data_IF_411329816374
#
_entry.id   IF_411329816374
#
_cell.length_a   1.000
_cell.length_b   1.000
_cell.length_c   1.000
_cell.angle_alpha   90.00
_cell.angle_beta   90.00
_cell.angle_gamma   90.00
#
_symmetry.space_group_name_H-M   'P 1'
#
loop_
_entity.id
_entity.type
_entity.pdbx_description
1 polymer ?
#
# COMPACT_ATOMS: atom_id res chain seq x y z
N UNK A 1 17.43 -7.89 -9.37
CA UNK A 1 16.68 -7.64 -8.10
C UNK A 1 14.96 -7.44 -8.05
N UNK A 2 15.14 -7.17 -9.45
CA UNK A 2 13.18 -6.88 -9.70
C UNK A 2 12.69 -8.27 -9.59
N UNK A 3 12.99 -8.98 -10.51
CA UNK A 3 12.68 -10.49 -10.93
C UNK A 3 12.48 -10.70 -9.80
N UNK A 4 13.54 -10.90 -8.61
CA UNK A 4 13.83 -11.41 -7.22
C UNK A 4 12.43 -10.56 -6.20
N UNK A 5 12.43 -9.58 -6.26
CA UNK A 5 11.59 -9.18 -5.55
C UNK A 5 9.81 -9.51 -6.06
N UNK A 6 9.84 -9.04 -7.24
CA UNK A 6 8.34 -9.95 -7.74
C UNK A 6 7.72 -11.43 -7.24
N UNK A 7 9.04 -12.30 -7.13
CA UNK A 7 8.65 -13.61 -6.79
C UNK A 7 8.41 -13.27 -4.83
N UNK A 8 9.67 -12.85 -4.52
CA UNK A 8 9.33 -12.51 -3.00
C UNK A 8 7.83 -12.22 -2.45
N UNK A 9 7.31 -10.74 -3.59
CA UNK A 9 5.99 -10.45 -3.42
C UNK A 9 4.85 -11.59 -3.95
N UNK A 10 5.15 -12.64 -4.13
CA UNK A 10 3.95 -13.61 -5.37
C UNK A 10 3.20 -12.61 -6.51
N UNK A 11 4.05 -11.71 -7.18
CA UNK A 11 3.35 -11.08 -8.23
C UNK A 11 2.84 -12.33 -9.07
N UNK A 12 1.42 -12.21 -9.70
CA UNK A 12 0.95 -13.13 -10.57
C UNK A 12 0.74 -14.46 -10.12
N UNK A 13 0.64 -14.54 -8.55
CA UNK A 13 0.43 -16.03 -8.30
C UNK A 13 -0.92 -15.94 -7.34
N UNK A 14 -1.78 -14.82 -7.35
CA UNK A 14 -2.60 -14.62 -6.71
C UNK A 14 -3.91 -13.88 -7.50
N UNK A 15 -4.35 -14.78 -8.60
CA UNK A 15 -5.14 -14.04 -8.91
C UNK A 15 -6.35 -13.85 -8.27
N UNK A 16 -8.02 -12.44 -8.69
CA UNK A 16 -8.53 -12.39 -8.20
C UNK A 16 -9.58 -12.49 -9.48
N UNK A 17 -10.48 -13.43 -8.91
CA UNK A 17 -11.78 -13.80 -10.21
C UNK A 17 -12.73 -12.74 -9.86
N UNK A 18 -13.56 -11.79 -10.27
CA UNK A 18 -14.41 -11.05 -10.22
C UNK A 18 -15.89 -12.13 -10.02
N UNK A 19 -16.81 -11.51 -8.88
CA UNK A 19 -17.52 -12.54 -9.34
C UNK A 19 -19.07 -11.62 -9.16
N UNK A 20 -19.02 -10.54 -9.13
CA UNK A 20 -19.95 -9.66 -9.01
C UNK A 20 -20.10 -8.03 -8.30
N UNK A 21 -20.83 -7.43 -8.27
CA UNK A 21 -21.15 -6.33 -7.47
C UNK A 21 -22.12 -5.95 -7.04
N UNK A 22 -22.21 -5.35 -6.09
CA UNK A 22 -23.54 -5.19 -5.01
C UNK A 22 -23.15 -3.33 -4.81
N UNK A 23 -23.80 -2.07 -5.45
CA UNK A 23 -23.47 -1.32 -5.45
C UNK A 23 -22.35 -1.06 -5.26
N UNK A 24 -21.64 -0.24 -3.93
CA UNK A 24 -20.09 -0.12 -3.97
C UNK A 24 -19.33 -1.48 -3.47
N UNK A 25 -19.91 -2.34 -3.43
CA UNK A 25 -19.16 -4.02 -3.26
C UNK A 25 -18.74 -4.56 -3.72
N UNK A 26 -17.29 -4.96 -4.29
CA UNK A 26 -16.87 -5.76 -5.20
C UNK A 26 -17.21 -7.11 -4.83
N UNK A 27 -16.76 -8.10 -5.51
CA UNK A 27 -16.98 -9.13 -4.72
C UNK A 27 -16.11 -10.12 -5.55
N UNK A 28 -15.11 -11.03 -5.09
CA UNK A 28 -14.26 -11.64 -5.99
C UNK A 28 -13.39 -13.00 -5.30
N UNK A 29 -12.92 -13.88 -5.92
CA UNK A 29 -12.54 -15.02 -5.81
C UNK A 29 -11.46 -15.23 -5.55
N UNK A 30 -9.99 -15.40 -4.82
CA UNK A 30 -9.07 -16.22 -4.96
C UNK A 30 -9.26 -17.55 -5.98
N UNK A 31 -7.81 -18.15 -6.27
CA UNK A 31 -7.71 -19.26 -7.48
C UNK A 31 -8.15 -20.52 -6.61
N UNK A 32 -7.99 -20.07 -4.97
CA UNK A 32 -8.42 -21.74 -4.26
C UNK A 32 -10.02 -21.41 -4.00
N UNK A 33 -10.61 -20.42 -4.37
CA UNK A 33 -12.11 -20.32 -3.87
C UNK A 33 -12.33 -19.01 -2.75
N UNK A 34 -12.05 -19.10 -2.02
CA UNK A 34 -11.77 -17.97 -1.13
C UNK A 34 -12.21 -17.06 -1.35
N UNK A 35 -13.46 -16.11 -0.61
CA UNK A 35 -14.25 -14.97 -0.90
C UNK A 35 -13.17 -13.68 -0.60
N UNK A 36 -13.26 -12.59 -1.48
CA UNK A 36 -12.54 -11.58 -1.10
C UNK A 36 -13.32 -10.16 -1.19
N UNK A 37 -13.95 -9.45 -0.87
CA UNK A 37 -14.70 -8.46 -0.77
C UNK A 37 -13.72 -7.07 -1.00
N UNK A 38 -14.30 -6.16 -2.10
CA UNK A 38 -13.97 -4.82 -2.12
C UNK A 38 -14.46 -3.42 -2.13
N UNK A 39 -14.02 -2.63 -1.76
CA UNK A 39 -14.97 -1.36 -1.82
C UNK A 39 -14.86 -0.30 -3.18
N UNK A 40 -15.83 -0.22 -4.23
CA UNK A 40 -15.61 0.90 -5.14
C UNK A 40 -16.26 2.03 -4.84
N UNK A 41 -15.24 3.17 -4.35
CA UNK A 41 -15.64 5.08 -4.75
C UNK A 41 -15.12 5.19 -5.94
N UNK A 42 -16.72 5.64 -6.41
CA UNK A 42 -16.25 6.32 -7.79
C UNK A 42 -16.97 7.35 -7.83
N UNK A 43 -16.52 8.62 -8.43
CA UNK A 43 -17.37 9.76 -8.67
C UNK A 43 -17.88 9.35 -10.07
N UNK A 44 -19.86 10.47 -9.73
CA UNK A 44 -20.72 10.04 -10.73
C UNK A 44 -20.12 11.07 -11.94
N UNK A 45 -18.91 10.85 -12.94
CA UNK A 45 -18.69 11.46 -14.17
C UNK A 45 -18.77 10.81 -15.18
N UNK A 46 -18.87 11.03 -16.21
CA UNK A 46 -18.93 10.36 -17.55
C UNK A 46 -17.23 9.88 -18.23
N UNK A 47 -16.71 8.95 -18.78
CA UNK A 47 -15.53 8.70 -19.19
C UNK A 47 -14.36 7.76 -18.95
N UNK A 48 -13.44 7.64 -19.00
CA UNK A 48 -12.20 7.44 -18.17
C UNK A 48 -11.44 8.14 -17.09
N UNK A 49 -11.56 7.91 -16.00
CA UNK A 49 -11.31 8.71 -14.93
C UNK A 49 -9.66 7.67 -13.96
N UNK A 50 -9.34 8.55 -13.30
CA UNK A 50 -7.77 7.97 -12.79
C UNK A 50 -8.39 7.45 -11.33
N UNK A 51 -7.25 6.16 -11.26
CA UNK A 51 -8.23 5.43 -10.26
C UNK A 51 -6.64 5.09 -8.85
N UNK A 52 -7.74 5.52 -7.57
CA UNK A 52 -6.10 5.03 -6.51
C UNK A 52 -6.54 3.82 -6.18
N UNK A 53 -5.97 2.92 -6.00
CA UNK A 53 -5.73 1.66 -4.99
C UNK A 53 -5.27 1.88 -3.96
N UNK A 54 -6.17 2.10 -3.38
CA UNK A 54 -5.92 1.96 -1.32
C UNK A 54 -5.71 0.62 -0.74
N UNK A 55 -4.94 0.72 0.10
CA UNK A 55 -4.53 -0.41 0.85
C UNK A 55 -4.53 0.19 2.42
N UNK A 56 -5.41 -0.71 2.82
CA UNK A 56 -5.89 -0.34 4.46
C UNK A 56 -4.72 -0.75 5.30
N UNK A 57 -4.29 0.04 6.46
CA UNK A 57 -3.45 -0.13 7.65
C UNK A 57 -3.95 -1.61 8.05
N UNK A 58 -2.77 -1.65 8.88
CA UNK A 58 -3.08 -3.17 10.56
C UNK A 58 -4.08 -2.28 11.48
N UNK A 59 -3.08 -1.48 12.26
CA UNK A 59 -3.29 -0.80 13.08
C UNK A 59 -3.88 -2.21 14.46
N UNK A 60 -4.08 -3.07 14.40
CA UNK A 60 -4.31 -4.18 14.96
C UNK A 60 -5.78 -4.09 15.14
N UNK A 61 -6.33 -3.89 13.67
CA UNK A 61 -8.18 -4.01 13.44
C UNK A 61 -8.17 -4.85 12.26
N UNK A 62 -8.45 -5.97 12.67
CA UNK A 62 -8.72 -7.00 12.03
C UNK A 62 -9.96 -6.72 11.25
N UNK A 63 -10.99 -6.29 11.77
CA UNK A 63 -12.10 -6.10 11.44
C UNK A 63 -12.54 -4.93 10.32
N UNK A 64 -11.42 -3.95 10.36
CA UNK A 64 -12.07 -3.05 9.37
C UNK A 64 -11.81 -3.12 7.80
N UNK A 65 -10.75 -4.01 7.77
CA UNK A 65 -10.19 -4.25 5.84
C UNK A 65 -10.62 -3.32 5.09
N UNK A 66 -11.52 -3.03 4.08
CA UNK A 66 -11.41 -2.24 2.36
C UNK A 66 -12.79 -1.60 3.46
N UNK A 67 -13.17 -1.21 4.30
CA UNK A 67 -14.16 -0.71 4.51
C UNK A 67 -13.22 0.71 5.32
N UNK A 68 -12.18 0.46 5.70
CA UNK A 68 -11.49 1.89 5.71
C UNK A 68 -11.60 2.87 4.49
N UNK A 69 -12.08 2.48 3.48
CA UNK A 69 -12.17 3.44 2.28
C UNK A 69 -13.47 4.42 2.59
N UNK A 70 -14.42 3.69 2.98
CA UNK A 70 -15.49 4.79 3.08
C UNK A 70 -15.49 5.25 4.91
N UNK A 71 -15.50 3.85 5.34
CA UNK A 71 -15.85 4.46 6.69
C UNK A 71 -14.01 5.28 7.44
N UNK A 72 -13.21 5.45 7.34
CA UNK A 72 -11.61 5.56 7.66
C UNK A 72 -11.30 4.82 8.74
N UNK A 73 -10.77 5.30 9.49
CA UNK A 73 -9.92 4.64 10.89
C UNK A 73 -9.00 5.83 11.76
N UNK A 74 -9.31 5.58 12.92
CA UNK A 74 -8.53 6.62 13.87
C UNK A 74 -7.26 7.07 13.60
N UNK A 75 -6.44 6.52 12.35
CA UNK A 75 -5.50 6.79 12.49
C UNK A 75 -5.23 7.94 11.00
N UNK A 76 -6.62 7.92 10.00
CA UNK A 76 -6.67 9.02 9.09
C UNK A 76 -7.51 10.01 9.38
N UNK A 77 -7.21 11.12 8.98
CA UNK A 77 -8.45 11.93 9.20
C UNK A 77 -9.30 12.44 8.96
N UNK A 78 -10.15 11.34 7.78
CA UNK A 78 -11.33 10.93 7.42
C UNK A 78 -11.53 10.07 6.16
N UNK A 79 -12.45 9.44 6.07
CA UNK A 79 -12.09 8.21 4.82
C UNK A 79 -11.54 9.19 3.57
N UNK A 80 -10.62 8.31 2.45
CA UNK A 80 -10.37 8.83 1.57
C UNK A 80 -11.07 8.52 0.62
N UNK A 81 -11.91 7.61 0.15
CA UNK A 81 -12.67 7.85 -0.94
C UNK A 81 -13.74 8.87 -1.52
N UNK A 82 -14.38 9.13 -0.26
CA UNK A 82 -15.05 10.34 -0.64
C UNK A 82 -14.72 11.45 -0.77
N UNK A 83 -13.27 12.02 -0.41
CA UNK A 83 -12.29 13.19 -0.60
C UNK A 83 -11.59 12.94 -2.31
N UNK A 84 -11.52 12.00 -2.91
CA UNK A 84 -10.51 11.51 -3.70
C UNK A 84 -12.18 11.75 -5.02
N UNK A 85 -13.16 10.85 -4.68
CA UNK A 85 -14.05 10.76 -5.51
C UNK A 85 -14.58 12.76 -5.79
N UNK A 86 -14.41 13.29 -4.57
CA UNK A 86 -14.71 14.15 -4.59
C UNK A 86 -14.19 15.35 -5.69
N UNK A 87 -12.85 14.51 -6.15
CA UNK A 87 -11.68 15.75 -7.27
C UNK A 87 -11.64 14.93 -8.32
N UNK A 88 -12.93 13.99 -9.08
CA UNK A 88 -13.08 13.16 -10.32
C UNK A 88 -12.00 11.69 -9.91
N UNK A 89 -11.39 11.37 -8.92
CA UNK A 89 -10.52 10.20 -8.85
C UNK A 89 -11.45 9.03 -8.04
N UNK A 90 -11.38 8.14 -8.99
CA UNK A 90 -12.12 6.57 -8.42
C UNK A 90 -11.33 5.86 -7.32
N UNK A 91 -11.56 5.31 -6.60
CA UNK A 91 -10.58 4.47 -5.15
C UNK A 91 -11.03 3.08 -4.78
N UNK A 92 -9.89 2.18 -4.87
CA UNK A 92 -11.14 1.04 -4.77
C UNK A 92 -10.07 0.19 -3.46
N UNK A 93 -10.54 -0.24 -2.51
CA UNK A 93 -9.85 -1.14 -1.53
C UNK A 93 -10.23 -2.56 -1.72
N UNK A 94 -9.09 -3.72 -1.42
CA UNK A 94 -9.84 -5.26 -1.05
C UNK A 94 -9.17 -5.40 0.65
N UNK A 95 -10.45 -6.38 0.57
CA UNK A 95 -9.86 -6.92 2.00
C UNK A 95 -8.42 -7.87 1.96
N UNK A 96 -7.45 -7.45 2.85
CA UNK A 96 -5.95 -8.43 3.03
C UNK A 96 -6.52 -9.37 3.82
N UNK A 97 -5.74 -10.75 3.39
CA UNK A 97 -5.81 -11.57 4.02
C UNK A 97 -5.82 -11.56 5.77
N UNK A 98 -6.59 -11.64 6.57
CA UNK A 98 -6.77 -11.82 8.12
C UNK A 98 -7.98 -10.09 8.06
N UNK A 99 -7.70 -9.92 7.40
CA UNK A 99 -9.12 -8.63 7.67
C UNK A 99 -10.27 -8.59 7.11
N UNK A 100 -10.85 -7.38 7.25
CA UNK A 100 -12.19 -7.34 7.15
C UNK A 100 -13.49 -8.56 7.15
N UNK A 101 -13.66 -9.16 5.61
CA UNK A 101 -14.45 -10.46 5.72
C UNK A 101 -13.34 -11.83 5.86
N UNK A 102 -12.63 -11.24 6.36
CA UNK A 102 -11.47 -12.80 6.17
C UNK A 102 -10.59 -12.87 7.53
N UNK A 103 -11.12 -12.18 8.54
CA UNK A 103 -10.52 -12.22 9.63
C UNK A 103 -11.37 -13.48 10.50
N UNK A 104 -11.20 -14.53 9.87
CA UNK A 104 -11.17 -16.12 9.97
C UNK A 104 -10.08 -16.72 10.45
N UNK A 105 -9.06 -16.59 10.01
CA UNK A 105 -7.64 -16.84 9.89
C UNK A 105 -7.08 -15.79 10.73
N UNK A 106 -6.63 -16.49 11.93
CA UNK A 106 -5.17 -14.94 12.38
C UNK A 106 -4.10 -14.81 12.06
N UNK A 107 -4.05 -13.56 12.14
CA UNK A 107 -2.63 -13.48 11.55
C UNK A 107 -1.34 -14.52 11.81
N UNK A 108 -1.47 -14.32 12.76
CA UNK A 108 0.18 -15.41 13.44
C UNK A 108 -0.26 -17.15 12.87
N UNK A 109 -1.39 -17.01 12.75
CA UNK A 109 -1.89 -18.62 11.75
C UNK A 109 -1.60 -18.61 10.34
N UNK A 110 -1.97 -17.56 9.86
CA UNK A 110 -1.59 -17.49 8.15
C UNK A 110 0.03 -17.19 7.98
N UNK A 111 0.82 -16.29 9.05
CA UNK A 111 2.23 -16.33 8.60
C UNK A 111 2.46 -17.70 8.57
N UNK A 112 2.61 -18.32 9.96
CA UNK A 112 3.18 -19.51 10.54
C UNK A 112 2.98 -20.69 8.78
N UNK A 113 1.68 -21.12 8.33
CA UNK A 113 1.42 -21.42 7.40
C UNK A 113 1.94 -21.34 6.28
N UNK A 114 2.09 -20.18 5.84
CA UNK A 114 2.43 -19.60 4.41
C UNK A 114 4.08 -19.39 5.03
N UNK A 115 5.15 -19.51 6.06
CA UNK A 115 6.40 -19.38 6.13
C UNK A 115 6.64 -21.25 5.96
N UNK A 116 5.97 -22.10 6.42
CA UNK A 116 5.86 -23.52 6.23
C UNK A 116 6.31 -23.82 4.75
N UNK A 117 5.30 -23.04 4.31
CA UNK A 117 5.23 -23.73 2.49
C UNK A 117 6.80 -22.87 1.83
N UNK A 118 7.22 -22.00 2.35
CA UNK A 118 8.27 -21.15 1.63
C UNK A 118 7.57 -19.86 0.73
N UNK A 119 6.87 -19.39 1.74
CA UNK A 119 6.05 -18.21 1.24
C UNK A 119 5.73 -17.09 2.27
N UNK A 120 5.49 -16.07 2.30
CA UNK A 120 5.01 -15.28 3.37
C UNK A 120 3.14 -14.40 3.11
N UNK A 121 2.85 -14.12 4.54
CA UNK A 121 2.20 -12.85 4.06
C UNK A 121 1.76 -12.17 3.53
N UNK A 122 2.96 -10.99 4.00
CA UNK A 122 2.61 -10.15 2.93
C UNK A 122 3.33 -10.26 1.49
N UNK A 123 3.66 -11.16 1.25
CA UNK A 123 3.62 -11.88 -0.65
C UNK A 123 2.49 -11.94 -0.92
N UNK A 124 1.53 -12.93 -0.64
CA UNK A 124 0.33 -12.77 -0.61
C UNK A 124 -0.08 -11.47 -0.87
N UNK A 125 -0.44 -11.04 0.48
CA UNK A 125 -1.28 -9.02 0.47
C UNK A 125 -0.63 -8.37 -0.81
N UNK A 126 0.57 -8.36 -0.86
CA UNK A 126 1.19 -7.60 -2.77
C UNK A 126 0.95 -8.32 -3.76
N UNK A 127 0.92 -9.63 -3.88
CA UNK A 127 0.48 -10.73 -4.95
C UNK A 127 -1.59 -10.36 -5.32
N UNK A 128 -1.92 -10.20 -3.85
CA UNK A 128 -3.30 -10.31 -4.40
C UNK A 128 -3.54 -8.33 -4.78
N UNK A 129 -3.05 -7.41 -3.98
CA UNK A 129 -3.16 -5.78 -4.53
C UNK A 129 -2.50 -5.79 -6.34
N UNK A 130 -1.10 -6.91 -6.51
CA UNK A 130 -1.11 -6.65 -7.87
C UNK A 130 -2.58 -7.05 -8.76
N UNK A 131 -3.36 -8.35 -8.22
CA UNK A 131 -4.67 -8.75 -9.14
C UNK A 131 -5.48 -8.42 -9.16
N UNK A 132 -5.78 -7.05 -7.92
CA UNK A 132 -6.53 -5.90 -7.92
C UNK A 132 -6.21 -4.61 -9.02
N UNK A 133 -5.03 -4.86 -9.02
CA UNK A 133 -4.42 -3.58 -10.33
C UNK A 133 -4.51 -4.47 -11.55
N UNK A 134 -4.91 -5.54 -12.09
CA UNK A 134 -5.29 -6.36 -13.10
C UNK A 134 -6.35 -5.79 -13.54
N UNK A 135 -7.09 -6.62 -12.58
CA UNK A 135 -9.05 -6.11 -12.71
C UNK A 135 -9.22 -4.66 -12.51
N UNK A 136 -8.41 -4.12 -11.94
CA UNK A 136 -8.65 -2.36 -12.41
C UNK A 136 -8.26 -1.72 -14.25
N UNK A 137 -7.44 -2.68 -14.40
CA UNK A 137 -6.49 -2.38 -15.86
C UNK A 137 -7.70 -2.58 -17.16
N UNK A 138 -8.65 -3.56 -16.73
CA UNK A 138 -10.01 -3.94 -17.81
C UNK A 138 -10.67 -3.81 -17.32
N UNK A 139 -10.93 -2.37 -16.53
CA UNK A 139 -12.26 -1.81 -16.73
C UNK A 139 -12.16 -0.58 -17.84
N UNK A 140 -13.09 -0.73 -18.41
CA UNK A 140 -13.88 0.20 -19.12
C UNK A 140 -13.73 1.83 -18.96
N UNK A 141 -14.03 2.22 -17.58
CA UNK A 141 -13.95 3.28 -17.14
C UNK A 141 -12.53 4.01 -16.40
N UNK A 142 -11.75 2.99 -16.52
CA UNK A 142 -10.10 3.30 -15.99
C UNK A 142 -9.49 3.92 -16.86
N UNK A 143 -8.95 5.11 -16.37
CA UNK A 143 -7.44 5.70 -16.93
C UNK A 143 -6.33 4.63 -16.56
N UNK A 144 -5.79 3.72 -17.71
CA UNK A 144 -4.57 3.25 -17.30
C UNK A 144 -3.18 3.20 -17.18
N UNK A 145 -3.33 4.20 -17.69
CA UNK A 145 -2.38 5.47 -17.70
C UNK A 145 -2.12 6.06 -16.55
N UNK A 146 -3.37 6.56 -15.81
CA UNK A 146 -3.42 7.05 -14.63
C UNK A 146 -3.83 6.38 -12.78
N UNK A 147 -2.95 5.40 -13.02
CA UNK A 147 -3.24 4.54 -11.96
C UNK A 147 -2.46 5.05 -10.64
N UNK A 148 -2.89 5.14 -9.41
CA UNK A 148 -2.60 5.84 -8.32
C UNK A 148 -2.64 4.38 -7.03
N UNK A 149 -1.56 4.88 -6.24
CA UNK A 149 -1.75 3.76 -4.91
C UNK A 149 -1.88 4.72 -3.91
N UNK A 150 -2.28 4.47 -2.65
CA UNK A 150 -2.12 4.92 -1.13
C UNK A 150 -1.66 3.70 -0.43
N UNK A 151 -1.48 4.09 0.74
CA UNK A 151 -1.23 3.11 1.65
C UNK A 151 -0.73 4.37 3.17
N UNK A 152 -1.16 3.82 4.41
CA UNK A 152 -1.16 4.17 5.64
C UNK A 152 -0.22 3.38 6.14
N UNK A 153 0.80 2.90 6.80
CA UNK A 153 1.14 1.68 7.56
C UNK A 153 1.71 0.50 6.83
N UNK A 154 1.02 -0.43 7.30
CA UNK A 154 1.03 -1.83 6.86
C UNK A 154 0.44 -1.35 5.25
N UNK A 155 -0.65 -0.79 4.71
CA UNK A 155 -0.61 0.03 3.11
C UNK A 155 0.46 0.61 2.52
N UNK A 156 1.21 1.26 3.40
CA UNK A 156 2.33 1.89 2.92
C UNK A 156 3.17 1.20 2.21
N UNK A 157 4.00 0.40 3.56
CA UNK A 157 4.85 -1.01 2.95
C UNK A 157 4.53 -1.98 1.73
N UNK A 158 2.99 -2.23 2.28
CA UNK A 158 2.93 -3.23 0.62
C UNK A 158 2.66 -2.09 -0.10
N UNK A 159 2.19 -1.04 -0.29
CA UNK A 159 2.19 -0.29 -1.17
C UNK A 159 3.20 0.42 -2.30
N UNK A 160 3.99 1.00 -1.35
CA UNK A 160 5.74 0.68 -2.43
C UNK A 160 6.61 -0.06 -2.87
N UNK A 161 6.15 -1.66 -2.09
CA UNK A 161 6.36 -2.86 -2.46
C UNK A 161 5.73 -3.17 -3.75
N UNK A 162 4.54 -2.98 -3.88
CA UNK A 162 4.13 -3.39 -5.02
C UNK A 162 4.27 -2.02 -6.25
N UNK A 163 4.32 -0.91 -6.35
CA UNK A 163 4.63 0.59 -7.04
C UNK A 163 6.58 -0.28 -7.39
N UNK A 164 7.19 -0.44 -6.72
CA UNK A 164 8.59 -0.85 -7.02
C UNK A 164 8.53 -2.04 -8.04
N UNK A 165 7.61 -2.85 -7.65
CA UNK A 165 7.72 -4.20 -8.86
C UNK A 165 6.76 -4.23 -10.20
N UNK A 166 5.68 -3.05 -9.98
CA UNK A 166 4.37 -2.98 -11.25
C UNK A 166 4.67 -1.82 -11.76
N UNK A 167 4.87 -1.93 -12.88
CA UNK A 167 4.71 -0.41 -13.25
C UNK A 167 3.87 0.20 -14.15
N UNK A 168 2.26 -0.81 -13.46
CA UNK A 168 1.13 0.15 -13.89
C UNK A 168 1.37 1.12 -12.85
N UNK A 169 1.54 1.00 -11.54
CA UNK A 169 1.33 2.31 -10.92
C UNK A 169 2.18 3.45 -11.04
N UNK A 170 1.52 4.67 -11.49
CA UNK A 170 1.92 6.00 -11.90
C UNK A 170 2.28 6.84 -10.72
N UNK A 171 1.68 6.66 -9.69
CA UNK A 171 1.73 7.62 -8.70
C UNK A 171 1.48 6.54 -7.40
N UNK A 172 2.74 6.69 -6.29
CA UNK A 172 2.47 6.59 -5.30
C UNK A 172 2.65 7.50 -3.68
N UNK A 173 1.40 6.94 -3.15
CA UNK A 173 1.51 8.28 -1.70
C UNK A 173 1.41 7.09 -0.79
N UNK A 174 2.40 7.28 0.76
CA UNK A 174 2.68 6.87 1.52
C UNK A 174 3.17 7.17 2.63
N UNK A 175 2.55 7.09 3.47
CA UNK A 175 2.31 7.76 5.17
C UNK A 175 2.82 6.64 6.12
N UNK A 176 3.76 7.07 7.22
CA UNK A 176 3.83 6.34 8.45
C UNK A 176 3.92 4.82 8.26
N UNK A 177 5.35 4.73 7.40
CA UNK A 177 5.78 3.35 7.83
C UNK A 177 7.46 3.32 6.50
N UNK A 178 7.95 4.36 6.09
CA UNK A 178 9.14 4.00 5.35
C UNK A 178 10.20 3.90 6.66
N UNK A 179 10.74 2.32 6.62
CA UNK A 179 11.90 2.30 7.74
C UNK A 179 12.96 1.95 7.06
N UNK A 180 14.48 1.58 7.26
CA UNK A 180 15.25 0.89 6.95
C UNK A 180 14.89 -0.65 8.32
N UNK A 181 14.75 -1.79 7.60
CA UNK A 181 14.55 -2.90 8.20
C UNK A 181 16.06 -3.40 9.37
N UNK A 182 17.01 -3.25 8.87
CA UNK A 182 18.54 -3.57 9.79
C UNK A 182 18.34 -2.50 10.37
N UNK A 183 18.29 -1.66 10.29
CA UNK A 183 18.32 -0.63 11.90
C UNK A 183 16.93 -0.68 12.50
N UNK A 184 16.13 -0.78 12.15
CA UNK A 184 14.61 -1.61 13.31
C UNK A 184 15.22 -2.81 13.51
N UNK A 185 16.13 -3.88 13.27
CA UNK A 185 16.62 -4.98 13.97
C UNK A 185 17.78 -4.74 15.25
N UNK A 186 18.28 -3.55 14.51
CA UNK A 186 19.29 -2.98 15.40
C UNK A 186 18.70 -2.19 16.69
N UNK A 187 17.93 -1.75 16.96
CA UNK A 187 17.13 -1.01 17.50
C UNK A 187 16.17 -1.72 18.57
N UNK A 188 15.71 -2.72 18.00
CA UNK A 188 14.45 -3.54 18.61
C UNK A 188 13.03 -3.37 17.98
N UNK A 189 13.07 -2.20 17.44
CA UNK A 189 11.62 -1.62 16.97
C UNK A 189 11.14 -2.55 15.91
N UNK A 190 11.68 -3.54 15.19
CA UNK A 190 11.20 -4.39 14.37
C UNK A 190 10.46 -5.28 15.06
N UNK A 191 10.41 -5.74 16.62
CA UNK A 191 9.43 -6.18 17.32
C UNK A 191 8.29 -5.32 17.48
N UNK A 192 8.29 -4.10 17.21
CA UNK A 192 6.16 -3.19 17.02
C UNK A 192 5.21 -3.62 15.74
N UNK A 193 6.13 -4.76 15.32
CA UNK A 193 5.36 -4.72 14.03
C UNK A 193 4.97 -5.86 13.61
N UNK A 194 3.66 -6.19 12.78
CA UNK A 194 2.93 -7.61 12.74
C UNK A 194 3.77 -8.58 12.20
N UNK A 195 3.59 -9.70 11.96
CA UNK A 195 4.63 -11.09 11.56
C UNK A 195 4.10 -10.90 10.06
N UNK A 196 3.27 -10.26 10.05
CA UNK A 196 2.70 -10.29 9.01
C UNK A 196 3.76 -9.89 7.71
N UNK A 197 4.93 -8.68 8.24
CA UNK A 197 5.96 -7.91 7.50
C UNK A 197 7.25 -8.94 7.06
N UNK A 198 6.91 -10.11 7.65
CA UNK A 198 7.94 -10.96 7.47
C UNK A 198 7.96 -11.67 6.53
N UNK A 199 9.13 -11.56 5.68
CA UNK A 199 9.86 -12.07 4.14
C UNK A 199 10.63 -12.90 4.06
N UNK A 200 10.85 -14.17 4.33
CA UNK A 200 12.07 -14.68 4.12
C UNK A 200 13.38 -14.59 2.95
N UNK A 201 14.50 -13.69 3.48
CA UNK A 201 15.42 -13.72 2.57
C UNK A 201 15.40 -12.15 2.07
N UNK A 202 14.22 -11.41 2.50
CA UNK A 202 13.96 -9.89 2.21
C UNK A 202 15.50 -9.11 1.92
N UNK A 203 15.89 -8.79 3.10
CA UNK A 203 17.37 -7.91 3.05
C UNK A 203 18.35 -8.63 3.05
N UNK A 204 18.52 -9.86 2.35
CA UNK A 204 19.42 -10.48 1.62
C UNK A 204 19.90 -9.82 -0.44
N UNK A 205 18.49 -9.28 -0.54
CA UNK A 205 18.06 -8.57 -1.87
C UNK A 205 17.81 -7.36 -1.77
N UNK A 206 17.55 -6.24 -1.15
CA UNK A 206 17.50 -5.20 -0.99
C UNK A 206 16.98 -4.67 0.55
N UNK A 207 17.48 -3.20 0.91
CA UNK A 207 16.61 -2.69 2.16
C UNK A 207 15.51 -2.14 1.74
N UNK A 208 14.66 -1.59 2.68
CA UNK A 208 12.92 -1.02 2.19
C UNK A 208 13.82 -0.16 1.14
N UNK A 209 14.40 1.04 1.89
CA UNK A 209 15.05 2.27 1.13
C UNK A 209 15.14 2.12 -0.36
N UNK A 210 15.77 1.27 -0.65
CA UNK A 210 16.60 0.11 -2.21
C UNK A 210 14.94 0.60 -2.95
N UNK A 211 14.39 -0.89 -2.49
CA UNK A 211 13.07 -1.06 -2.76
C UNK A 211 12.18 0.17 -3.03
N UNK A 212 11.81 1.19 -1.92
CA UNK A 212 11.19 2.31 -2.50
C UNK A 212 11.33 2.93 -3.58
N UNK A 213 12.92 3.18 -3.52
CA UNK A 213 13.91 4.18 -4.84
C UNK A 213 13.15 3.46 -6.38
N UNK A 214 13.26 2.32 -6.13
CA UNK A 214 12.76 1.49 -7.58
C UNK A 214 11.49 2.43 -8.17
N UNK A 215 10.44 3.23 -7.17
CA UNK A 215 9.48 3.89 -7.71
C UNK A 215 10.12 4.97 -8.61
N UNK A 216 11.09 5.52 -8.64
CA UNK A 216 11.95 6.53 -9.41
C UNK A 216 11.85 6.05 -10.71
N UNK A 217 11.47 6.92 -11.98
CA UNK A 217 11.31 8.07 -12.12
C UNK A 217 9.79 8.64 -11.37
N UNK A 218 8.64 7.68 -11.16
CA UNK A 218 7.30 8.07 -10.93
C UNK A 218 6.89 8.70 -9.70
N UNK A 219 6.37 9.27 -9.84
CA UNK A 219 5.59 10.44 -9.00
C UNK A 219 5.65 9.53 -7.51
N UNK A 220 6.23 10.05 -6.38
CA UNK A 220 6.11 9.17 -5.00
C UNK A 220 6.06 10.39 -3.95
N UNK A 221 5.31 10.45 -3.10
CA UNK A 221 4.96 11.25 -1.91
C UNK A 221 4.83 10.24 -0.55
N UNK A 222 5.97 10.47 0.65
CA UNK A 222 6.65 10.07 1.95
C UNK A 222 5.98 11.27 3.13
N UNK A 223 4.52 10.68 3.41
CA UNK A 223 4.60 11.35 4.87
C UNK A 223 5.59 10.68 6.34
N UNK A 224 5.88 11.18 7.07
CA UNK A 224 6.34 10.39 8.01
C UNK A 224 6.48 11.72 9.53
N UNK A 225 6.07 10.79 10.30
CA UNK A 225 6.16 11.29 11.85
C UNK A 225 7.34 11.37 12.47
N UNK A 226 8.01 11.92 13.14
CA UNK A 226 9.05 12.27 13.48
C UNK A 226 9.46 11.24 14.91
N UNK A 227 8.14 11.47 15.95
CA UNK A 227 7.80 10.65 17.01
C UNK A 227 7.36 9.10 16.85
N UNK A 228 7.23 8.61 15.75
CA UNK A 228 6.41 7.09 15.44
C UNK A 228 7.55 6.17 16.13
N UNK A 229 7.18 5.70 16.91
CA UNK A 229 7.82 4.75 17.42
C UNK A 229 8.08 3.53 16.72
N UNK A 230 7.15 3.52 15.16
CA UNK A 230 7.41 2.12 14.07
C UNK A 230 8.76 2.58 13.49
N UNK A 231 8.86 3.94 13.12
CA UNK A 231 10.09 4.09 12.37
C UNK A 231 10.90 4.83 12.87
N UNK A 232 11.54 4.87 13.58
CA UNK A 232 12.49 5.91 14.41
C UNK A 232 13.58 6.51 13.58
N UNK A 233 13.43 7.86 13.96
CA UNK A 233 14.03 8.96 12.82
C UNK A 233 15.26 8.08 12.03
N UNK A 234 15.70 7.42 12.81
CA UNK A 234 17.26 7.09 12.50
C UNK A 234 17.10 6.20 11.14
N UNK A 235 16.18 5.62 11.32
CA UNK A 235 15.97 4.22 10.45
C UNK A 235 15.05 4.67 8.90
N UNK A 236 14.36 5.66 9.59
CA UNK A 236 13.62 6.52 8.14
C UNK A 236 14.78 7.36 7.35
N UNK A 237 16.05 8.15 8.36
CA UNK A 237 16.87 8.86 7.43
C UNK A 237 17.20 7.67 6.92
N UNK A 238 18.29 6.52 6.92
CA UNK A 238 18.53 5.72 6.33
C UNK A 238 17.94 5.46 4.68
N UNK A 239 16.75 4.96 5.24
CA UNK A 239 15.77 5.02 4.08
C UNK A 239 15.58 5.90 2.87
N UNK A 240 15.02 7.23 3.69
CA UNK A 240 15.13 8.25 2.86
C UNK A 240 16.01 8.39 2.21
N UNK A 241 17.36 8.37 2.67
CA UNK A 241 18.89 8.83 1.82
C UNK A 241 18.68 8.31 0.37
N UNK A 242 18.21 6.68 0.58
CA UNK A 242 18.30 5.65 -0.23
C UNK A 242 17.01 6.12 -1.37
N UNK A 243 15.70 6.79 -1.32
CA UNK A 243 15.20 7.15 -1.47
C UNK A 243 15.69 8.27 -2.63
N UNK A 244 16.37 9.30 -1.95
CA UNK A 244 16.85 10.46 -2.26
C UNK A 244 17.83 10.21 -3.52
N UNK A 245 18.58 9.57 -2.70
CA UNK A 245 19.60 8.56 -4.26
C UNK A 245 19.46 8.25 -5.42
N UNK A 246 18.16 7.41 -5.21
CA UNK A 246 17.65 7.14 -6.84
C UNK A 246 17.05 7.82 -7.52
N UNK A 247 16.03 9.02 -6.90
CA UNK A 247 15.47 10.35 -7.25
C UNK A 247 16.19 10.95 -7.84
N UNK A 248 17.83 11.26 -7.63
CA UNK A 248 18.79 12.23 -7.99
C UNK A 248 19.26 11.16 -9.30
N UNK A 249 19.53 10.24 -9.15
CA UNK A 249 20.13 9.52 -10.48
C UNK A 249 19.26 9.41 -11.66
N UNK A 250 17.63 9.12 -11.16
CA UNK A 250 16.59 8.85 -12.28
C UNK A 250 16.05 10.00 -12.57
N UNK A 251 16.06 10.90 -11.74
CA UNK A 251 15.00 11.96 -11.50
C UNK A 251 13.33 11.48 -11.32
N UNK A 252 12.39 12.85 -11.85
CA UNK A 252 11.30 12.30 -11.01
C UNK A 252 10.76 13.10 -9.86
N UNK A 253 9.35 13.35 -9.51
CA UNK A 253 8.26 13.97 -8.56
C UNK A 253 8.98 13.34 -7.38
N UNK A 254 9.25 13.56 -6.11
CA UNK A 254 9.52 12.95 -5.03
C UNK A 254 9.16 14.41 -3.96
N UNK A 255 8.19 14.27 -3.51
CA UNK A 255 7.61 14.94 -2.04
C UNK A 255 7.83 13.91 -0.30
N UNK A 256 8.56 14.51 0.38
CA UNK A 256 8.52 14.31 1.30
C UNK A 256 8.35 14.97 2.72
N UNK A 257 7.48 14.72 3.02
CA UNK A 257 6.57 15.39 4.21
C UNK A 257 6.98 14.89 5.74
N UNK A 258 7.83 15.90 6.38
CA UNK A 258 7.69 14.93 7.40
C UNK A 258 7.23 16.02 8.63
N UNK A 259 6.94 15.46 9.98
CA UNK A 259 6.08 16.43 11.35
C UNK A 259 7.16 15.96 12.47
N UNK A 260 7.66 16.74 13.16
CA UNK A 260 8.63 16.75 13.74
C UNK A 260 7.92 16.34 15.03
N UNK A 261 6.53 16.54 15.41
CA UNK A 261 5.83 16.13 16.76
C UNK A 261 4.77 15.13 16.61
N UNK A 262 5.01 14.57 15.23
CA UNK A 262 3.70 13.88 15.16
C UNK A 262 4.04 11.99 15.85
N UNK A 263 3.48 11.01 15.65
CA UNK A 263 3.43 9.54 15.84
C UNK A 263 3.40 8.74 14.67
N UNK A 264 2.49 7.56 14.86
CA UNK A 264 2.27 7.20 13.38
C UNK A 264 0.44 7.41 13.28
N UNK A 265 0.38 8.43 12.79
CA UNK A 265 -0.91 9.15 12.25
C UNK A 265 -0.88 9.68 11.51
N UNK A 266 -1.94 10.02 10.08
CA UNK A 266 -1.93 10.96 9.39
C UNK A 266 -2.32 12.46 10.05
N UNK A 267 -1.48 13.27 9.83
CA UNK A 267 -1.36 14.88 10.21
C UNK A 267 -2.83 15.77 9.31
N UNK A 268 -3.42 16.59 9.40
CA UNK A 268 -4.17 17.31 8.46
C UNK A 268 -3.11 18.12 7.40
N UNK A 269 -2.01 18.44 7.91
CA UNK A 269 -0.66 18.60 6.73
C UNK A 269 -0.14 17.17 6.06
N UNK A 270 -0.15 16.36 6.19
CA UNK A 270 -0.07 15.21 5.57
C UNK A 270 -1.31 14.74 4.62
N UNK A 271 -2.51 14.82 4.76
CA UNK A 271 -4.10 14.55 3.94
C UNK A 271 -3.92 15.67 3.12
N UNK A 272 -3.60 17.03 3.28
CA UNK A 272 -3.86 18.17 2.58
C UNK A 272 -2.94 17.80 1.51
N UNK A 273 -1.20 17.58 2.06
CA UNK A 273 -0.22 17.11 0.84
C UNK A 273 -0.61 15.86 -0.03
N UNK A 274 -0.89 14.90 0.05
CA UNK A 274 -1.65 13.69 -0.55
C UNK A 274 -2.32 13.73 -1.72
N UNK A 275 -3.65 15.00 -1.14
CA UNK A 275 -4.62 15.36 -1.61
C UNK A 275 -4.12 16.12 -3.11
N UNK A 276 -3.51 17.23 -2.61
CA UNK A 276 -2.87 17.76 -3.30
C UNK A 276 -1.52 17.25 -4.60
N UNK A 277 -1.08 16.16 -4.52
CA UNK A 277 0.01 15.79 -4.74
C UNK A 277 -0.55 15.03 -6.10
N UNK A 278 -2.34 13.89 -5.34
CA UNK A 278 -2.40 13.29 -6.07
C UNK A 278 -3.28 13.95 -7.54
N UNK A 279 -3.99 15.62 -7.06
CA UNK A 279 -4.32 16.44 -7.86
C UNK A 279 -3.52 16.51 -9.07
N UNK A 280 -2.39 16.93 -8.55
CA UNK A 280 -1.25 17.37 -9.61
C UNK A 280 -0.64 16.58 -10.74
N UNK A 281 -1.02 15.23 -9.80
CA UNK A 281 -0.04 14.27 -10.71
C UNK A 281 -0.83 12.94 -11.35
N UNK A 282 -2.95 13.19 -11.02
CA UNK A 282 -3.50 11.96 -11.66
C UNK A 282 -4.46 13.27 -12.36
N UNK A 283 -4.30 14.03 -12.78
CA UNK A 283 -5.29 14.99 -13.13
C UNK A 283 -4.81 15.08 -14.79
#
# INVERSE_FOLDING_TARGET
MIDTLRHLFEVGQHPLTPIGADGPLLHFRTKIGQPVRGVLCRPDIAGRMPVVLVIHAHGDRYDIGCAELMDGRPALQSPLGPALAAMGIASVCIDMPCFGSRADETESAAAKRLLWQGRSLAGQMVGECAAALDWLSEQDWVDSARIGVFGISMGATLGYWLAAVDGRVAVLAQECCLADFAALIDSGAHNLHGIYLTIPGLLTVASNGQIAGLVAPRAQFIGIGDTDPLTPPMAADIALDQVRAAYGAAGGRLVIHREPHSGHVETPAMRTGVLAFFAETLA
#
